data_IF_795622268602
#
_entry.id   IF_795622268602
#
_cell.length_a   1.000
_cell.length_b   1.000
_cell.length_c   1.000
_cell.angle_alpha   90.00
_cell.angle_beta   90.00
_cell.angle_gamma   90.00
#
_symmetry.space_group_name_H-M   'P 1'
#
loop_
_entity.id
_entity.type
_entity.pdbx_description
1 polymer ?
#
# COMPACT_ATOMS: atom_id res chain seq x y z
N UNK A 1 -14.43 5.79 -5.14
CA UNK A 1 -13.31 6.35 -5.63
C UNK A 1 -12.21 6.17 -5.16
N UNK A 2 -12.13 5.62 -3.81
CA UNK A 2 -10.87 5.25 -3.42
C UNK A 2 -10.72 3.53 -3.08
N UNK A 3 -9.87 2.76 -4.27
CA UNK A 3 -9.45 1.38 -3.85
C UNK A 3 -8.07 1.39 -3.66
N UNK A 4 -7.81 1.76 -2.72
CA UNK A 4 -6.31 1.51 -2.13
C UNK A 4 -5.04 1.69 -2.41
N UNK A 5 -4.17 1.22 -2.91
CA UNK A 5 -2.76 0.84 -3.20
C UNK A 5 -2.97 0.07 -4.51
N UNK A 6 -2.52 -0.37 -5.61
CA UNK A 6 -2.49 -1.03 -6.52
C UNK A 6 -0.65 -1.34 -6.57
N UNK A 7 -0.64 -2.84 -6.63
CA UNK A 7 0.90 -3.82 -6.59
C UNK A 7 0.98 -4.12 -8.33
N UNK A 8 1.94 -3.49 -8.80
CA UNK A 8 2.57 -4.47 -9.87
C UNK A 8 3.72 -4.92 -9.67
N UNK A 9 3.38 -6.80 -9.49
CA UNK A 9 4.78 -7.28 -9.92
C UNK A 9 5.46 -7.95 -11.28
N UNK A 10 6.59 -6.79 -11.34
CA UNK A 10 7.43 -6.76 -12.68
C UNK A 10 7.54 -8.40 -12.82
N UNK A 11 8.01 -9.13 -12.08
CA UNK A 11 8.34 -10.59 -12.75
C UNK A 11 7.39 -11.52 -13.52
N UNK A 12 5.89 -11.38 -12.98
CA UNK A 12 5.19 -11.92 -13.35
C UNK A 12 3.65 -11.36 -14.11
N UNK A 13 3.95 -9.90 -14.19
CA UNK A 13 3.09 -8.91 -14.65
C UNK A 13 1.43 -9.12 -14.20
N UNK A 14 1.80 -9.69 -12.88
CA UNK A 14 0.46 -9.26 -11.94
C UNK A 14 0.13 -8.07 -11.62
N UNK A 15 -1.20 -7.94 -11.29
CA UNK A 15 -1.63 -6.76 -10.31
C UNK A 15 -2.55 -7.31 -9.38
N UNK A 16 -2.22 -6.49 -7.95
CA UNK A 16 -2.65 -6.81 -7.10
C UNK A 16 -3.01 -5.76 -6.43
N UNK A 17 -3.79 -6.13 -5.56
CA UNK A 17 -3.99 -4.25 -4.46
C UNK A 17 -4.13 -4.42 -2.79
N UNK A 18 -3.55 -3.41 -2.07
CA UNK A 18 -4.24 -3.49 -0.54
C UNK A 18 -5.03 -2.23 -0.89
N UNK A 19 -5.76 -2.81 -0.01
CA UNK A 19 -6.98 -1.97 0.33
C UNK A 19 -7.17 -1.91 2.20
N UNK A 20 -8.56 -1.79 2.88
CA UNK A 20 -8.84 -1.97 4.32
C UNK A 20 -9.09 -3.38 4.30
N UNK A 21 -9.21 -4.07 3.75
CA UNK A 21 -9.42 -5.44 3.74
C UNK A 21 -8.12 -6.49 4.44
N UNK A 22 -7.23 -5.44 4.20
CA UNK A 22 -5.67 -6.14 3.46
C UNK A 22 -5.31 -5.55 4.91
N UNK A 23 -5.89 -4.81 5.89
CA UNK A 23 -4.91 -4.36 6.98
C UNK A 23 -5.43 -3.03 6.39
N UNK A 24 -5.37 -2.28 5.46
CA UNK A 24 -4.72 -0.67 5.59
C UNK A 24 -5.98 0.24 5.92
N UNK A 25 -5.71 0.78 6.81
CA UNK A 25 -6.49 2.19 7.63
C UNK A 25 -7.59 3.00 7.35
N UNK A 26 -7.29 3.12 5.45
CA UNK A 26 -7.75 3.59 4.58
C UNK A 26 -7.70 3.02 3.21
N UNK A 27 -9.16 3.89 2.69
CA UNK A 27 -8.10 2.95 1.08
C UNK A 27 -7.73 4.75 0.45
N UNK A 28 -8.39 5.85 0.71
CA UNK A 28 -7.80 6.94 0.57
C UNK A 28 -6.66 7.27 0.36
N UNK A 29 -5.68 7.35 -0.26
CA UNK A 29 -4.36 7.37 0.01
C UNK A 29 -3.70 8.58 -0.55
N UNK A 30 -2.91 9.37 -0.10
CA UNK A 30 -2.16 10.66 -0.85
C UNK A 30 -0.41 10.40 -1.07
N UNK A 31 -0.16 9.45 -0.49
CA UNK A 31 1.43 9.85 -0.53
C UNK A 31 1.92 8.22 0.07
N UNK A 32 2.83 7.58 -0.69
CA UNK A 32 3.68 6.97 -0.45
C UNK A 32 5.54 7.38 -0.08
N UNK A 33 5.81 6.63 0.72
CA UNK A 33 7.00 7.20 0.99
C UNK A 33 8.11 5.49 1.41
N UNK A 34 9.43 5.14 0.92
CA UNK A 34 9.82 4.05 1.25
C UNK A 34 10.84 4.16 2.48
N UNK A 35 11.19 3.12 3.19
CA UNK A 35 12.71 2.75 4.33
C UNK A 35 12.79 1.77 4.13
N UNK A 36 13.89 0.78 4.72
CA UNK A 36 14.69 -0.44 4.56
C UNK A 36 13.83 -1.39 3.97
N UNK A 37 12.93 -1.60 4.76
CA UNK A 37 12.06 -2.66 4.76
C UNK A 37 10.69 -2.52 5.00
N UNK A 38 10.05 -0.96 4.64
CA UNK A 38 8.79 -0.80 4.44
C UNK A 38 8.24 -0.26 3.39
N UNK A 39 7.09 0.37 3.23
CA UNK A 39 6.16 1.16 2.85
C UNK A 39 5.21 1.72 3.15
N UNK A 40 5.74 2.98 3.50
CA UNK A 40 4.35 4.25 4.44
C UNK A 40 3.43 4.25 3.26
N UNK A 41 2.50 4.46 3.93
CA UNK A 41 1.20 4.88 3.10
C UNK A 41 0.48 6.12 3.76
N UNK A 42 0.74 7.30 3.03
CA UNK A 42 -0.28 8.39 3.90
C UNK A 42 -1.86 8.66 3.32
N UNK A 43 -2.56 8.24 4.58
CA UNK A 43 -4.17 8.20 4.52
C UNK A 43 -4.67 9.61 5.09
N UNK A 44 -6.20 9.62 4.49
CA UNK A 44 -6.89 10.12 5.38
C UNK A 44 -7.02 9.85 6.63
N UNK A 45 -6.61 8.93 7.43
CA UNK A 45 -6.73 8.34 8.38
C UNK A 45 -6.11 8.04 9.23
N UNK A 46 -4.25 9.02 8.59
CA UNK A 46 -3.09 8.34 9.34
C UNK A 46 -2.30 7.41 8.64
N UNK A 47 -1.52 6.79 8.97
CA UNK A 47 -0.43 5.88 8.22
C UNK A 47 -0.92 4.40 8.57
N UNK A 48 -0.69 3.72 7.22
CA UNK A 48 -0.45 2.65 7.04
C UNK A 48 0.97 1.98 6.64
N UNK A 49 1.28 0.76 7.20
CA UNK A 49 2.91 0.40 6.71
C UNK A 49 2.95 -1.08 6.00
N UNK A 50 3.29 -1.24 5.09
CA UNK A 50 3.33 -2.58 4.17
C UNK A 50 5.22 -2.75 4.84
N UNK A 51 5.53 -4.02 5.48
CA UNK A 51 6.82 -4.64 5.58
C UNK A 51 7.22 -5.66 4.61
N UNK A 52 8.06 -5.00 4.19
CA UNK A 52 8.39 -5.38 2.65
C UNK A 52 9.03 -7.22 2.91
N UNK A 53 9.15 -8.08 3.18
CA UNK A 53 9.98 -9.30 3.54
C UNK A 53 10.56 -10.00 2.64
N UNK A 54 12.02 -9.94 2.75
CA UNK A 54 13.30 -10.28 1.56
C UNK A 54 12.45 -11.87 1.11
#
# INVERSE_FOLDING_TARGET
RDNGVSIYDLPTGQWDSLTVSDGMISNTVFCAAEDKNSIWFGTDKGASRLILTP
#
